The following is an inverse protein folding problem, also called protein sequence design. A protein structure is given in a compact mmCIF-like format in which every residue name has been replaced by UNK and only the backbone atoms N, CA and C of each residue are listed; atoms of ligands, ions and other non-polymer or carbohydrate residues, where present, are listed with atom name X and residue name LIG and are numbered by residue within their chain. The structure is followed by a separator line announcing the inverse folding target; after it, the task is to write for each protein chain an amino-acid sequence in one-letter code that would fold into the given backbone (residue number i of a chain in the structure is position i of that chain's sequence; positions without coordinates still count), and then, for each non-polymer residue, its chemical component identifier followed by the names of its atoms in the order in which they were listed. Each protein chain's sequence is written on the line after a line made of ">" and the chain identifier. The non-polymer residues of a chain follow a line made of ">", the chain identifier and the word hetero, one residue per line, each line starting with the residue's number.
data_IF_308874111154
#
_entry.id   IF_308874111154
#
_cell.length_a   1.000
_cell.length_b   1.000
_cell.length_c   1.000
_cell.angle_alpha   90.00
_cell.angle_beta   90.00
_cell.angle_gamma   90.00
#
_symmetry.space_group_name_H-M   'P 1'
#
loop_
_entity.id
_entity.type
_entity.pdbx_description
1 polymer ?
#
# COMPACT_ATOMS: atom_id res chain seq x y z
N UNK A 1 -2.33 -8.37 4.38
CA UNK A 1 -1.38 -9.48 4.00
C UNK A 1 -0.52 -8.53 2.65
N UNK A 2 1.06 -8.61 3.27
CA UNK A 2 1.74 -8.01 2.38
C UNK A 2 2.17 -9.11 0.79
N UNK A 3 2.23 -8.33 -0.55
CA UNK A 3 2.57 -9.11 -1.76
C UNK A 3 3.30 -8.78 -2.32
N UNK A 4 4.27 -9.83 -2.51
CA UNK A 4 5.47 -9.43 -3.28
C UNK A 4 5.86 -9.40 -4.50
N UNK A 5 5.99 -8.34 -5.39
CA UNK A 5 5.98 -8.54 -6.93
C UNK A 5 7.38 -8.27 -7.61
N UNK A 6 7.58 -8.87 -8.42
CA UNK A 6 9.18 -8.97 -8.92
C UNK A 6 8.91 -8.73 -10.67
N UNK A 7 10.09 -7.99 -11.15
CA UNK A 7 10.44 -8.05 -12.28
C UNK A 7 11.81 -8.22 -13.02
N UNK A 8 12.30 -6.73 -12.75
CA UNK A 8 14.06 -6.45 -12.93
C UNK A 8 14.12 -5.55 -11.42
N UNK A 9 13.19 -4.87 -10.73
CA UNK A 9 13.13 -4.36 -9.45
C UNK A 9 11.99 -5.30 -8.51
N UNK A 10 12.48 -5.25 -7.18
CA UNK A 10 11.53 -6.12 -6.21
C UNK A 10 10.67 -4.92 -5.78
N UNK A 11 9.35 -4.96 -5.37
CA UNK A 11 8.26 -3.95 -5.10
C UNK A 11 7.29 -5.01 -4.02
N UNK A 12 7.59 -4.21 -2.88
CA UNK A 12 6.58 -5.17 -1.76
C UNK A 12 5.45 -4.06 -1.56
N UNK A 13 3.86 -5.04 -1.90
CA UNK A 13 2.56 -4.14 -1.99
C UNK A 13 1.75 -4.60 -0.70
N UNK A 14 1.28 -3.70 -0.23
CA UNK A 14 -0.35 -3.87 0.85
C UNK A 14 -1.61 -3.49 0.07
N UNK A 15 -2.75 -3.65 0.08
CA UNK A 15 -3.86 -3.62 -0.49
C UNK A 15 -4.29 -2.73 0.66
N UNK A 16 -5.25 -1.84 0.85
CA UNK A 16 -5.87 -1.30 1.57
C UNK A 16 -7.14 -1.00 1.47
N UNK A 17 -7.30 -1.98 2.86
CA UNK A 17 -9.26 -2.95 2.32
C UNK A 17 -10.25 -2.30 3.65
N UNK A 18 -9.45 -1.94 4.79
CA UNK A 18 -10.42 -1.65 5.90
C UNK A 18 -9.48 -0.94 6.57
N UNK A 19 -10.45 -0.53 8.15
CA UNK A 19 -9.64 -0.49 8.99
C UNK A 19 -8.78 -1.09 9.93
N UNK A 20 -8.61 -2.64 9.40
CA UNK A 20 -7.69 -3.54 10.07
C UNK A 20 -6.04 -3.64 8.85
N UNK A 21 -6.45 -3.22 7.71
CA UNK A 21 -5.24 -2.48 7.00
C UNK A 21 -3.85 -1.50 7.37
N UNK A 22 -4.62 -0.66 8.25
CA UNK A 22 -4.31 0.44 8.97
C UNK A 22 -2.45 -0.14 9.74
N UNK A 23 -2.71 -0.80 10.75
CA UNK A 23 -1.33 -0.72 11.51
C UNK A 23 -0.47 -1.86 10.81
N UNK A 24 -0.57 -2.38 9.72
CA UNK A 24 0.13 -3.35 8.67
C UNK A 24 0.66 -2.03 7.64
N UNK A 25 -0.17 -1.24 7.19
CA UNK A 25 0.26 -0.23 6.66
C UNK A 25 1.61 0.63 7.17
N UNK A 26 1.04 0.87 8.65
CA UNK A 26 2.29 1.68 8.99
C UNK A 26 3.46 1.45 9.61
N UNK A 27 3.15 0.27 9.88
CA UNK A 27 4.07 -0.80 10.03
C UNK A 27 5.32 -1.21 8.70
N UNK A 28 4.55 -1.25 7.90
CA UNK A 28 5.20 -1.21 6.26
C UNK A 28 5.64 -0.23 5.84
N UNK A 29 4.99 1.05 5.88
CA UNK A 29 5.93 2.51 5.22
C UNK A 29 7.01 3.23 6.39
N UNK A 30 6.04 3.56 7.25
CA UNK A 30 6.64 3.74 8.85
C UNK A 30 5.97 5.25 8.24
N UNK A 31 5.41 5.15 7.75
CA UNK A 31 4.84 6.66 7.59
C UNK A 31 3.72 6.71 8.55
N UNK A 32 3.48 8.19 9.24
CA UNK A 32 1.92 8.41 9.90
C UNK A 32 0.73 8.14 9.16
N UNK A 33 -0.50 7.64 9.99
CA UNK A 33 -1.54 7.39 8.88
C UNK A 33 -2.86 8.69 8.95
N UNK A 34 -3.77 9.26 8.32
CA UNK A 34 -4.76 9.59 8.58
C UNK A 34 -5.64 9.38 8.01
N UNK A 35 -6.62 8.97 8.86
CA UNK A 35 -8.26 8.16 7.87
C UNK A 35 -9.42 9.12 8.03
N UNK A 36 -10.05 9.30 6.56
CA UNK A 36 -10.94 9.94 6.19
C UNK A 36 -12.19 9.18 6.28
N UNK A 37 -13.69 9.21 6.59
CA UNK A 37 -14.68 8.91 6.64
C UNK A 37 -15.80 9.51 5.74
N UNK A 38 -16.56 9.10 4.64
CA UNK A 38 -17.59 9.52 4.74
C UNK A 38 -18.59 9.89 6.07
N UNK A 39 -19.73 11.20 5.47
CA UNK A 39 -20.87 11.20 6.32
C UNK A 39 -22.16 10.30 6.64
N UNK A 40 -21.66 8.86 6.58
CA UNK A 40 -22.49 8.00 6.41
C UNK A 40 -21.84 6.79 6.95
N UNK A 41 -20.68 7.33 7.79
CA UNK A 41 -19.63 6.28 8.43
C UNK A 41 -18.22 5.32 7.26
N UNK A 42 -18.63 5.92 6.01
CA UNK A 42 -18.05 4.57 5.39
C UNK A 42 -16.71 4.69 5.25
N UNK A 43 -15.47 4.49 5.33
CA UNK A 43 -14.12 4.37 5.12
C UNK A 43 -13.60 5.12 3.64
N UNK A 44 -13.61 5.91 3.38
CA UNK A 44 -13.34 6.54 2.65
C UNK A 44 -12.09 7.02 1.62
N UNK A 45 -10.67 7.00 2.49
CA UNK A 45 -9.64 7.22 2.15
C UNK A 45 -8.40 7.35 3.51
N UNK A 46 -7.19 6.80 3.15
CA UNK A 46 -6.19 7.33 3.89
C UNK A 46 -4.99 8.00 3.39
N UNK A 47 -4.58 8.96 4.10
CA UNK A 47 -3.21 9.92 4.12
C UNK A 47 -2.18 9.23 4.67
N UNK A 48 -1.05 8.79 4.06
CA UNK A 48 -0.06 9.11 4.57
C UNK A 48 0.77 9.81 4.59
N UNK A 49 1.87 10.18 5.69
CA UNK A 49 2.58 11.04 5.62
C UNK A 49 3.71 10.98 6.12
N UNK A 50 4.91 11.54 5.35
CA UNK A 50 6.28 11.73 5.93
C UNK A 50 7.16 12.29 5.32
N UNK A 51 7.79 13.59 6.31
CA UNK A 51 8.60 14.82 6.07
C UNK A 51 7.09 15.65 5.25
N UNK A 52 8.33 15.58 3.84
CA UNK A 52 7.44 16.51 2.41
C UNK A 52 5.87 15.46 1.90
N UNK A 53 6.28 13.87 1.90
CA UNK A 53 5.78 13.19 1.08
C UNK A 53 4.27 12.81 1.42
N UNK A 54 3.25 13.37 0.93
CA UNK A 54 2.01 12.33 1.51
C UNK A 54 1.26 11.88 -0.23
N UNK A 55 0.64 11.15 0.35
CA UNK A 55 0.11 9.67 -0.35
C UNK A 55 -1.32 9.67 0.29
N UNK A 56 -2.47 9.06 -0.76
CA UNK A 56 -3.40 9.26 -0.61
C UNK A 56 -4.21 7.60 -1.43
N UNK A 57 -4.85 7.14 -0.34
CA UNK A 57 -5.17 5.46 -0.87
C UNK A 57 -6.94 6.04 -0.52
N UNK A 58 -7.37 4.67 -1.80
CA UNK A 58 -8.87 4.66 -1.17
C UNK A 58 -8.72 3.20 -0.99
N UNK A 59 -10.08 2.60 -0.64
CA UNK A 59 -10.31 1.09 -0.70
C UNK A 59 -10.47 0.25 -1.55
N UNK A 60 -9.66 -0.59 -1.68
CA UNK A 60 -8.62 -1.92 -3.31
C UNK A 60 -7.43 -1.19 -3.70
N UNK A 61 -6.92 0.11 -3.71
CA UNK A 61 -5.64 -0.09 -3.82
C UNK A 61 -4.80 -0.13 -3.06
N UNK A 62 -3.20 0.12 -3.50
CA UNK A 62 -2.22 -0.73 -3.26
C UNK A 62 -1.39 0.10 -2.99
N UNK A 63 -0.69 0.31 -1.95
CA UNK A 63 0.67 1.20 -1.30
C UNK A 63 1.63 0.16 -1.52
N UNK A 64 2.82 0.68 -2.63
CA UNK A 64 3.67 0.03 -2.60
C UNK A 64 5.10 0.60 -2.11
N UNK A 65 5.68 -0.12 -1.75
CA UNK A 65 7.74 0.20 -1.62
C UNK A 65 7.97 -0.33 -2.08
N UNK A 66 9.23 0.52 -2.75
CA UNK A 66 10.54 -0.27 -3.59
C UNK A 66 11.71 -0.81 -3.33
N UNK A 67 12.67 -0.98 -3.68
CA UNK A 67 13.91 -1.42 -3.07
C UNK A 67 15.21 0.02 -2.16
N UNK A 68 14.10 1.38 -2.81
CA UNK A 68 14.65 2.13 -2.47
C UNK A 68 14.43 3.06 -0.81
N UNK A 69 12.86 2.03 -0.47
CA UNK A 69 12.42 2.51 0.45
C UNK A 69 11.30 3.41 0.19
N UNK A 70 11.17 3.92 -1.21
CA UNK A 70 10.30 4.84 -1.84
C UNK A 70 8.70 4.36 -1.76
N UNK A 71 7.86 4.94 -1.02
CA UNK A 71 6.53 4.46 -1.31
C UNK A 71 5.82 5.21 -2.18
N UNK A 72 4.42 4.63 -2.76
CA UNK A 72 3.50 4.98 -3.78
C UNK A 72 2.54 4.59 -4.08
N UNK A 73 1.69 4.27 -4.93
CA UNK A 73 -0.08 4.17 -4.73
C UNK A 73 0.06 3.56 -5.97
N UNK A 74 -0.83 2.46 -6.02
CA UNK A 74 -1.18 2.14 -7.58
C UNK A 74 -2.33 0.95 -7.55
N UNK A 75 -3.12 0.75 -8.73
CA UNK A 75 -4.14 -0.42 -8.50
C UNK A 75 -3.21 -1.61 -8.85
N UNK A 76 -4.51 -2.66 -8.54
CA UNK A 76 -3.86 -3.79 -8.69
C UNK A 76 -3.29 -4.25 -10.34
N UNK A 77 -3.79 -3.56 -10.98
CA UNK A 77 -3.62 -3.96 -13.00
C UNK A 77 -2.25 -3.51 -13.04
N UNK A 78 -1.72 -2.16 -12.36
CA UNK A 78 -0.83 -1.84 -12.85
C UNK A 78 0.89 -3.01 -12.09
N UNK A 79 0.61 -3.22 -10.68
CA UNK A 79 1.20 -4.16 -10.20
C UNK A 79 1.36 -5.72 -11.18
N UNK A 80 -0.01 -5.96 -11.61
CA UNK A 80 0.29 -7.42 -12.67
C UNK A 80 1.12 -7.25 -13.60
N UNK A 81 0.64 -5.86 -14.14
CA UNK A 81 1.14 -5.56 -15.87
C UNK A 81 2.59 -5.25 -15.71
N UNK A 82 3.63 -4.73 -14.86
CA UNK A 82 4.65 -4.42 -14.82
C UNK A 82 5.74 -5.07 -14.23
N UNK A 83 4.88 -6.72 -13.28
CA UNK A 83 5.43 -7.04 -12.14
C UNK A 83 4.80 -8.40 -12.03
N UNK A 84 5.43 -9.57 -11.93
CA UNK A 84 5.34 -11.00 -11.47
C UNK A 84 5.31 -10.85 -10.08
N UNK A 85 3.71 -11.55 -9.92
CA UNK A 85 3.47 -11.80 -8.42
C UNK A 85 4.50 -12.93 -7.82
N UNK A 86 5.35 -12.68 -6.82
CA UNK A 86 6.06 -13.76 -6.38
C UNK A 86 5.20 -13.77 -5.20
N UNK A 87 4.60 -15.25 -5.08
CA UNK A 87 4.20 -15.74 -4.08
C UNK A 87 5.51 -16.52 -3.64
N UNK A 88 5.91 -15.65 -2.07
CA UNK A 88 6.77 -16.24 -1.38
C UNK A 88 6.04 -18.37 -1.06
N UNK A 89 6.83 -19.09 -1.11
CA UNK A 89 6.45 -20.37 -0.73
C UNK A 89 7.39 -20.07 0.68
N UNK A 90 6.57 -20.57 1.44
CA UNK A 90 6.39 -19.97 2.83
C UNK A 90 7.85 -21.58 2.90
N UNK A 91 9.08 -21.27 3.31
CA UNK A 91 9.75 -22.52 4.02
C UNK A 91 9.87 -21.90 5.60
#
# INVERSE_FOLDING_TARGET
>A
MIRTFQSNERVEAIEFKDLSTIQPIISFTGMSVNVAFAPDGTLKSVTLKKDKTELVAIPGQFIYKNDTGTCGICNYEYLAEKYKEVTGAEK
#
